data_IF_707961321412
#
_entry.id   IF_707961321412
#
_cell.length_a   1.000
_cell.length_b   1.000
_cell.length_c   1.000
_cell.angle_alpha   90.00
_cell.angle_beta   90.00
_cell.angle_gamma   90.00
#
_symmetry.space_group_name_H-M   'P 1'
#
loop_
_entity.id
_entity.type
_entity.pdbx_description
1 polymer ?
#
# COMPACT_ATOMS: atom_id res chain seq x y z
N UNK A 1 2.87 36.00 21.80
CA UNK A 1 2.48 34.85 21.17
C UNK A 1 2.02 33.81 21.63
N UNK A 2 1.58 33.73 22.43
CA UNK A 2 1.34 32.04 23.62
C UNK A 2 0.72 31.04 23.30
N UNK A 3 1.98 30.17 22.83
CA UNK A 3 1.85 28.74 22.41
C UNK A 3 0.49 28.00 23.33
N UNK A 4 -0.43 27.80 22.57
CA UNK A 4 -1.58 26.62 22.91
C UNK A 4 -0.86 25.07 23.59
N UNK A 5 -0.41 25.38 24.40
CA UNK A 5 0.66 24.23 24.85
C UNK A 5 -0.54 23.25 26.37
N UNK A 6 -1.89 24.26 25.95
CA UNK A 6 -2.67 23.25 26.89
C UNK A 6 -3.62 22.48 26.39
N UNK A 7 -4.35 22.46 24.98
CA UNK A 7 -5.26 21.27 24.93
C UNK A 7 -4.46 20.25 23.99
N UNK A 8 -3.39 19.29 24.32
CA UNK A 8 -3.47 18.25 24.01
C UNK A 8 -4.57 17.41 24.03
N UNK A 9 -5.33 17.44 22.68
CA UNK A 9 -6.62 16.40 23.08
C UNK A 9 -5.95 14.81 22.99
N UNK A 10 -6.35 14.38 24.03
CA UNK A 10 -5.68 12.86 23.91
C UNK A 10 -6.34 11.78 22.79
N UNK A 11 -5.94 12.06 21.42
CA UNK A 11 -6.55 11.22 20.79
C UNK A 11 -5.82 10.00 20.64
N UNK A 12 -6.85 8.77 20.93
CA UNK A 12 -6.30 7.15 20.63
C UNK A 12 -6.48 6.92 19.74
N UNK A 13 -7.45 7.71 18.95
CA UNK A 13 -7.57 6.65 17.37
C UNK A 13 -7.11 7.64 16.26
N UNK A 14 -7.08 7.75 15.17
CA UNK A 14 -7.40 8.43 13.59
C UNK A 14 -7.57 7.09 12.65
N UNK A 15 -8.57 7.26 12.21
CA UNK A 15 -9.23 7.26 10.93
C UNK A 15 -8.70 7.77 9.50
N UNK A 16 -8.03 7.22 8.73
CA UNK A 16 -7.62 7.88 7.85
C UNK A 16 -8.19 7.13 6.56
N UNK A 17 -9.21 7.95 6.00
CA UNK A 17 -10.09 7.09 4.96
C UNK A 17 -9.30 7.81 3.32
N UNK A 18 -8.64 6.74 2.66
CA UNK A 18 -8.18 7.26 1.35
C UNK A 18 -8.88 6.31 0.67
N UNK A 19 -9.95 7.08 0.07
CA UNK A 19 -11.02 6.86 -0.77
C UNK A 19 -10.71 7.22 -2.18
N UNK A 20 -10.08 8.04 -2.49
CA UNK A 20 -9.54 8.75 -3.66
C UNK A 20 -8.18 8.78 -3.61
N UNK A 21 -7.99 9.02 -5.44
CA UNK A 21 -6.24 8.66 -6.10
C UNK A 21 -5.56 9.80 -5.46
N UNK A 22 -4.38 9.03 -5.25
CA UNK A 22 -3.77 9.47 -4.19
C UNK A 22 -2.94 10.37 -5.14
N UNK A 23 -2.55 12.00 -5.39
CA UNK A 23 -2.45 12.81 -6.15
C UNK A 23 -0.99 13.09 -6.13
N UNK A 24 -0.14 12.46 -5.65
CA UNK A 24 1.42 11.96 -4.90
C UNK A 24 1.53 11.03 -4.81
N UNK A 25 2.89 10.50 -4.25
CA UNK A 25 3.44 9.30 -3.91
C UNK A 25 3.28 8.67 -2.11
N UNK A 26 2.09 7.56 -2.13
CA UNK A 26 1.64 7.38 -0.81
C UNK A 26 3.01 6.89 0.33
N UNK A 27 4.33 6.81 -0.05
CA UNK A 27 5.16 6.27 0.72
C UNK A 27 5.39 7.11 1.56
N UNK A 28 4.95 8.97 1.07
CA UNK A 28 5.00 9.95 2.08
C UNK A 28 4.01 9.86 3.03
N UNK A 29 3.15 10.06 3.17
CA UNK A 29 2.19 10.04 3.78
C UNK A 29 1.97 9.76 5.06
N UNK A 30 2.15 8.48 5.64
CA UNK A 30 2.54 7.97 6.48
C UNK A 30 3.53 8.61 7.94
N UNK A 31 4.99 8.67 7.09
CA UNK A 31 5.92 9.64 7.86
C UNK A 31 5.43 11.03 8.04
N UNK A 32 4.89 11.64 7.70
CA UNK A 32 4.62 12.89 7.76
C UNK A 32 4.11 13.07 9.51
N UNK A 33 3.30 11.91 9.68
CA UNK A 33 2.25 11.89 11.48
C UNK A 33 3.37 11.64 12.20
N UNK A 34 4.36 10.98 12.17
CA UNK A 34 5.97 10.78 13.13
C UNK A 34 5.80 11.72 14.06
N UNK A 35 5.95 12.83 14.13
CA UNK A 35 6.16 13.84 15.54
C UNK A 35 4.56 13.26 15.90
N UNK A 36 3.66 13.38 15.50
CA UNK A 36 2.14 13.85 16.27
C UNK A 36 2.06 12.33 17.29
N UNK A 37 2.88 10.58 16.48
CA UNK A 37 2.71 9.87 16.99
C UNK A 37 4.02 9.83 18.68
N UNK A 38 4.99 10.80 17.89
CA UNK A 38 6.06 10.71 19.49
C UNK A 38 5.38 11.55 20.41
N UNK A 39 4.69 12.41 20.14
CA UNK A 39 3.94 13.18 21.27
C UNK A 39 2.58 12.43 22.11
N UNK A 40 2.25 11.62 21.25
CA UNK A 40 0.97 10.81 21.98
C UNK A 40 1.14 9.28 21.48
N UNK A 41 2.21 8.22 21.95
CA UNK A 41 2.44 7.23 21.96
C UNK A 41 1.14 6.12 22.15
N UNK A 42 0.38 6.64 22.86
CA UNK A 42 -0.79 5.65 22.29
C UNK A 42 -1.86 5.78 21.56
N UNK A 43 -1.86 6.29 20.40
CA UNK A 43 -2.01 6.83 19.75
C UNK A 43 -2.07 5.99 18.34
N UNK A 44 -3.64 5.35 18.09
CA UNK A 44 -3.89 4.55 16.55
C UNK A 44 -4.20 4.96 15.83
N UNK A 45 -3.13 4.89 14.45
CA UNK A 45 -3.61 5.35 12.95
C UNK A 45 -4.25 3.82 12.54
N UNK A 46 -5.52 3.87 11.79
CA UNK A 46 -5.88 3.39 10.75
C UNK A 46 -6.30 4.08 9.73
N UNK A 47 -5.11 3.44 8.43
CA UNK A 47 -5.30 3.84 6.91
C UNK A 47 -5.69 2.99 6.73
N UNK A 48 -7.31 3.49 6.01
CA UNK A 48 -7.96 2.45 5.13
C UNK A 48 -7.74 3.12 3.95
N UNK A 49 -7.59 1.83 2.83
CA UNK A 49 -7.51 2.41 1.54
C UNK A 49 -8.54 1.91 0.53
N UNK A 50 -8.98 2.13 0.04
CA UNK A 50 -9.89 1.96 -1.31
C UNK A 50 -9.26 1.16 -2.38
N UNK A 51 -8.76 -0.18 -2.34
CA UNK A 51 -8.28 -0.92 -3.45
C UNK A 51 -9.02 -0.46 -4.90
N UNK A 52 -10.62 -0.36 -4.64
CA UNK A 52 -10.97 0.50 -6.06
C UNK A 52 -10.83 1.22 -6.56
N UNK A 53 -10.95 2.36 -5.88
CA UNK A 53 -10.66 3.88 -5.80
C UNK A 53 -9.09 4.33 -6.26
N UNK A 54 -8.53 4.04 -4.86
CA UNK A 54 -6.89 4.47 -4.86
C UNK A 54 -5.87 3.76 -5.38
N UNK A 55 -6.26 2.34 -5.93
CA UNK A 55 -4.40 1.25 -6.44
C UNK A 55 -5.70 1.13 -7.72
N UNK A 56 -6.52 0.63 -7.86
CA UNK A 56 -7.16 0.14 -9.00
C UNK A 56 -7.86 1.53 -9.75
N UNK A 57 -7.80 2.21 -9.29
CA UNK A 57 -8.79 3.57 -9.99
C UNK A 57 -7.73 4.41 -10.96
N UNK A 58 -7.07 4.17 -11.07
CA UNK A 58 -6.40 5.11 -12.15
C UNK A 58 -6.22 3.99 -13.20
N UNK A 59 -6.34 2.50 -12.73
CA UNK A 59 -6.53 1.26 -14.13
C UNK A 59 -8.30 1.33 -14.61
N UNK A 60 -8.74 1.67 -13.63
CA UNK A 60 -10.18 1.51 -13.88
C UNK A 60 -10.39 2.36 -14.75
N UNK A 61 -10.00 3.81 -14.42
CA UNK A 61 -10.40 4.76 -15.17
C UNK A 61 -10.43 4.77 -17.01
N UNK A 62 -8.40 4.17 -16.67
CA UNK A 62 -8.00 3.81 -18.45
C UNK A 62 -8.93 2.73 -19.14
N UNK A 63 -9.31 1.73 -18.37
CA UNK A 63 -10.19 0.89 -18.95
C UNK A 63 -11.70 1.02 -19.50
N UNK A 64 -12.43 1.96 -18.59
CA UNK A 64 -13.70 2.28 -18.93
C UNK A 64 -13.70 3.80 -20.02
N UNK A 65 -12.50 3.95 -20.40
CA UNK A 65 -12.51 4.56 -21.52
C UNK A 65 -12.62 4.23 -23.13
N UNK A 66 -13.51 2.82 -22.55
CA UNK A 66 -14.16 1.99 -24.34
C UNK A 66 -12.88 1.26 -25.06
N UNK A 67 -11.31 1.08 -24.00
CA UNK A 67 -10.50 0.49 -24.73
C UNK A 67 -10.62 -1.35 -24.61
N UNK A 68 -11.19 -1.93 -26.22
CA UNK A 68 -11.20 -3.21 -25.24
C UNK A 68 -10.25 -4.12 -24.84
N UNK A 69 -10.32 -4.41 -23.44
CA UNK A 69 -8.79 -4.88 -22.89
C UNK A 69 -9.13 -6.55 -23.05
N UNK A 70 -8.22 -6.95 -23.56
CA UNK A 70 -8.30 -8.48 -23.55
C UNK A 70 -7.86 -8.93 -21.90
N UNK A 71 -8.71 -10.11 -21.10
CA UNK A 71 -9.09 -10.28 -19.68
C UNK A 71 -7.90 -10.21 -18.69
N UNK A 72 -6.87 -10.14 -19.19
CA UNK A 72 -5.87 -9.81 -18.21
C UNK A 72 -4.32 -9.31 -19.10
N UNK A 73 -4.20 -7.98 -19.52
CA UNK A 73 -3.22 -7.90 -19.66
C UNK A 73 -1.54 -7.84 -18.80
N UNK A 74 -0.87 -7.87 -19.36
CA UNK A 74 0.68 -8.33 -18.14
C UNK A 74 1.03 -6.75 -17.46
N UNK A 75 0.70 -5.87 -18.18
CA UNK A 75 0.22 -4.30 -17.55
C UNK A 75 -0.25 -3.56 -16.45
N UNK A 76 -1.32 -4.18 -16.47
CA UNK A 76 -2.05 -4.83 -15.09
C UNK A 76 -1.47 -4.95 -13.71
N UNK A 77 -1.19 -6.63 -14.49
CA UNK A 77 -0.51 -6.66 -13.30
C UNK A 77 0.61 -6.10 -12.58
N UNK A 78 1.89 -5.60 -13.50
CA UNK A 78 3.14 -5.02 -13.38
C UNK A 78 2.64 -3.29 -12.42
N UNK A 79 1.71 -3.10 -12.56
CA UNK A 79 0.93 -1.72 -11.89
C UNK A 79 0.43 -2.05 -10.61
N UNK A 80 -0.35 -3.46 -10.90
CA UNK A 80 -1.43 -3.54 -9.52
C UNK A 80 0.46 -3.73 -8.57
N UNK A 81 0.69 -4.58 -8.39
CA UNK A 81 1.87 -5.19 -7.69
C UNK A 81 2.74 -4.24 -7.00
N UNK A 82 3.06 -3.02 -8.13
CA UNK A 82 3.80 -1.96 -7.64
C UNK A 82 2.93 -0.97 -6.65
N UNK A 83 1.94 -0.82 -7.51
CA UNK A 83 1.21 -0.11 -6.36
C UNK A 83 1.01 -0.39 -5.07
N UNK A 84 0.43 -1.34 -4.82
CA UNK A 84 0.20 -2.33 -3.47
C UNK A 84 1.61 -2.06 -3.00
N UNK A 85 2.70 -2.25 -3.56
CA UNK A 85 3.80 -2.53 -2.92
C UNK A 85 4.19 -1.01 -2.89
N UNK A 86 3.66 0.01 -2.96
CA UNK A 86 4.10 1.33 -2.46
C UNK A 86 3.33 1.82 -0.90
N UNK A 87 2.25 1.37 -0.74
CA UNK A 87 1.41 0.89 0.27
C UNK A 87 1.80 0.16 1.19
N UNK A 88 2.13 -0.77 0.86
CA UNK A 88 2.94 -1.89 2.28
C UNK A 88 3.78 -1.59 2.54
N UNK A 89 4.90 -0.68 1.76
CA UNK A 89 6.57 0.01 1.88
C UNK A 89 6.41 0.84 2.76
N UNK A 90 5.17 1.94 2.74
CA UNK A 90 5.15 2.78 3.42
C UNK A 90 4.86 2.34 5.02
N UNK A 91 4.19 1.35 5.37
CA UNK A 91 3.19 0.73 6.73
C UNK A 91 3.97 0.02 7.06
N UNK A 92 5.60 -0.34 6.33
CA UNK A 92 6.63 -1.38 7.09
C UNK A 92 7.84 -0.15 7.75
N UNK A 93 7.54 1.17 6.76
CA UNK A 93 8.94 2.62 6.75
C UNK A 93 8.13 3.35 8.25
N UNK A 94 7.16 3.23 8.41
CA UNK A 94 6.71 3.84 9.71
C UNK A 94 7.44 3.66 11.35
N UNK A 95 8.12 2.05 11.34
CA UNK A 95 9.17 1.53 12.24
C UNK A 95 10.34 2.68 12.01
N UNK A 96 10.61 2.53 11.18
CA UNK A 96 11.91 3.15 10.69
C UNK A 96 11.58 4.32 11.37
N UNK A 97 10.77 5.38 11.36
CA UNK A 97 10.57 6.57 11.41
C UNK A 97 10.10 6.75 13.22
N UNK A 98 9.82 6.17 13.82
CA UNK A 98 9.80 5.78 15.38
C UNK A 98 9.08 5.65 15.82
N UNK A 99 7.43 4.90 14.68
CA UNK A 99 6.18 4.85 15.54
C UNK A 99 6.73 3.49 16.41
N UNK A 100 6.01 3.37 17.10
CA UNK A 100 6.02 2.75 18.63
C UNK A 100 4.93 1.18 17.67
N UNK A 101 5.08 0.04 18.37
CA UNK A 101 4.41 -1.58 17.65
C UNK A 101 2.77 -0.80 18.16
N UNK A 102 2.11 -1.81 16.71
CA UNK A 102 1.11 -1.35 17.16
C UNK A 102 0.14 -0.12 16.57
N UNK A 103 1.06 0.89 16.35
CA UNK A 103 0.31 2.39 16.54
C UNK A 103 0.05 2.18 14.63
N UNK A 104 0.15 1.42 13.60
CA UNK A 104 -0.30 1.84 12.69
C UNK A 104 -1.11 0.25 12.61
N UNK A 105 -1.96 0.74 11.59
CA UNK A 105 -2.63 -0.42 11.07
C UNK A 105 -2.97 0.31 9.59
N UNK A 106 -2.65 -0.58 8.37
CA UNK A 106 -2.90 -0.47 6.98
C UNK A 106 -3.64 -1.22 6.75
N UNK A 107 -5.13 -1.15 6.46
CA UNK A 107 -5.95 -1.97 5.97
C UNK A 107 -6.63 -1.57 4.30
N UNK A 108 -6.17 -2.73 3.40
CA UNK A 108 -6.78 -2.46 2.14
C UNK A 108 -8.77 -2.62 2.01
N UNK A 109 -9.41 -2.23 1.61
CA UNK A 109 -10.58 -2.26 1.66
C UNK A 109 -11.13 -2.60 -0.10
N UNK A 110 -11.93 -3.45 0.16
CA UNK A 110 -12.45 -3.85 -1.76
C UNK A 110 -13.91 -3.42 -1.60
N UNK A 111 -14.50 -2.78 -0.54
CA UNK A 111 -15.80 -2.41 -0.42
C UNK A 111 -17.21 -3.42 -1.07
N UNK A 112 -17.57 -3.40 -2.02
CA UNK A 112 -18.69 -3.81 -2.62
C UNK A 112 -18.02 -4.98 -3.55
N UNK A 113 -17.16 -4.86 -3.76
CA UNK A 113 -16.06 -5.25 -4.87
C UNK A 113 -15.25 -6.44 -4.36
N UNK A 114 -16.02 -6.55 -3.16
CA UNK A 114 -15.24 -7.99 -2.43
C UNK A 114 -14.43 -8.87 -3.62
N UNK A 115 -15.53 -9.53 -4.29
CA UNK A 115 -15.25 -10.75 -4.84
C UNK A 115 -14.37 -10.57 -5.71
N UNK A 116 -14.34 -9.58 -6.36
CA UNK A 116 -13.16 -9.14 -7.91
C UNK A 116 -12.28 -8.82 -7.22
N UNK A 117 -12.08 -8.19 -6.34
CA UNK A 117 -10.53 -7.53 -5.49
C UNK A 117 -9.93 -8.68 -4.78
N UNK A 118 -10.75 -10.15 -4.45
CA UNK A 118 -9.92 -11.03 -3.74
C UNK A 118 -9.84 -11.72 -4.49
N UNK A 119 -10.39 -11.85 -5.58
CA UNK A 119 -9.80 -12.95 -6.86
C UNK A 119 -8.33 -12.03 -7.33
N UNK A 120 -8.40 -11.00 -7.79
CA UNK A 120 -7.25 -10.42 -8.76
C UNK A 120 -5.87 -9.78 -7.51
N UNK A 121 -6.17 -10.03 -6.32
CA UNK A 121 -5.13 -9.84 -5.30
C UNK A 121 -4.88 -11.45 -5.32
N UNK A 122 -5.31 -12.21 -5.09
CA UNK A 122 -4.85 -13.85 -4.81
C UNK A 122 -4.10 -14.06 -6.52
N UNK A 123 -4.88 -13.79 -7.68
CA UNK A 123 -3.88 -14.09 -8.73
C UNK A 123 -2.71 -13.68 -8.72
N UNK A 124 -2.66 -12.43 -7.99
CA UNK A 124 -1.62 -11.30 -8.99
C UNK A 124 -0.25 -11.79 -7.35
N UNK A 125 -0.99 -11.49 -6.18
CA UNK A 125 -0.33 -12.21 -4.97
C UNK A 125 0.07 -13.38 -5.36
N UNK A 126 -0.60 -14.30 -5.29
CA UNK A 126 0.10 -16.09 -4.96
C UNK A 126 1.13 -16.11 -6.16
N UNK A 127 0.64 -15.78 -7.29
CA UNK A 127 1.98 -16.07 -8.32
C UNK A 127 3.02 -14.91 -8.24
N UNK A 128 2.74 -13.78 -7.72
CA UNK A 128 4.35 -12.64 -7.32
C UNK A 128 5.00 -13.50 -6.27
N UNK A 129 4.45 -13.94 -5.24
CA UNK A 129 4.75 -14.73 -4.42
C UNK A 129 5.67 -15.87 -4.92
N UNK A 130 5.04 -16.72 -5.24
CA UNK A 130 5.54 -17.96 -6.37
C UNK A 130 6.93 -18.03 -7.00
N UNK A 131 6.78 -16.26 -8.20
CA UNK A 131 7.98 -16.34 -8.70
C UNK A 131 9.01 -15.97 -8.15
N UNK A 132 9.05 -14.95 -6.61
CA UNK A 132 9.74 -14.67 -6.03
C UNK A 132 10.76 -16.11 -5.55
N UNK A 133 9.77 -16.46 -4.85
CA UNK A 133 10.60 -17.97 -4.25
C UNK A 133 11.16 -18.58 -5.67
N UNK A 134 10.49 -19.09 -6.90
CA UNK A 134 11.35 -19.58 -7.25
C UNK A 134 12.65 -19.08 -7.94
N UNK A 135 12.39 -17.54 -8.43
CA UNK A 135 13.45 -16.69 -8.71
C UNK A 135 14.82 -17.17 -7.41
N UNK A 136 14.47 -17.37 -6.32
CA UNK A 136 15.74 -17.21 -4.83
C UNK A 136 16.27 -18.74 -4.80
N UNK A 137 15.15 -19.55 -5.05
CA UNK A 137 15.91 -20.65 -5.07
C UNK A 137 16.95 -21.08 -6.69
N UNK A 138 16.45 -20.83 -7.77
CA UNK A 138 17.45 -20.74 -9.15
C UNK A 138 18.73 -19.89 -8.74
N UNK A 139 18.34 -18.53 -8.06
CA UNK A 139 19.94 -18.15 -7.82
C UNK A 139 20.90 -18.62 -6.49
N UNK A 140 19.77 -19.35 -5.70
CA UNK A 140 20.51 -19.82 -4.76
C UNK A 140 21.83 -21.00 -5.19
N UNK A 141 20.59 -21.57 -6.37
CA UNK A 141 21.05 -22.70 -7.32
C UNK A 141 22.48 -22.64 -8.25
N UNK A 142 22.58 -21.13 -8.66
CA UNK A 142 23.18 -20.78 -9.44
C UNK A 142 23.36 -20.89 -10.84
N UNK A 143 21.57 -20.52 -11.33
CA UNK A 143 21.31 -21.46 -12.45
C UNK A 143 21.21 -20.09 -12.96
N UNK A 144 21.24 -19.06 -13.05
CA UNK A 144 21.35 -18.05 -13.67
C UNK A 144 22.79 -17.78 -14.32
N UNK A 145 22.96 -18.04 -15.58
CA UNK A 145 23.91 -17.31 -16.11
C UNK A 145 23.85 -15.30 -15.86
N UNK A 146 24.92 -15.01 -15.06
CA UNK A 146 25.25 -13.65 -15.67
C UNK A 146 25.23 -13.42 -16.50
N UNK A 147 24.40 -12.42 -17.76
CA UNK A 147 24.79 -12.18 -18.90
C UNK A 147 25.54 -10.66 -18.54
N UNK A 148 27.16 -11.53 -18.97
CA UNK A 148 28.34 -11.04 -18.98
C UNK A 148 27.88 -9.43 -20.01
N UNK A 149 28.74 -8.31 -19.84
CA UNK A 149 27.94 -6.82 -20.41
C UNK A 149 28.53 -7.00 -21.77
#
# INVERSE_FOLDING_TARGET
>A
MSSLSGQRIWLKHLVLHEDFNSVNDPHTHARGLAPFVQENPSLQIFRRVSLLDCIIGILMRILQRGERIQPEPKWIRSSLSRNIGYWIRDALVVKEVGFPTKCFTLRLEAGSHQDFCTDLLQRIVHRDVAWCRAYKLLEAHGTFQKDDP
#
